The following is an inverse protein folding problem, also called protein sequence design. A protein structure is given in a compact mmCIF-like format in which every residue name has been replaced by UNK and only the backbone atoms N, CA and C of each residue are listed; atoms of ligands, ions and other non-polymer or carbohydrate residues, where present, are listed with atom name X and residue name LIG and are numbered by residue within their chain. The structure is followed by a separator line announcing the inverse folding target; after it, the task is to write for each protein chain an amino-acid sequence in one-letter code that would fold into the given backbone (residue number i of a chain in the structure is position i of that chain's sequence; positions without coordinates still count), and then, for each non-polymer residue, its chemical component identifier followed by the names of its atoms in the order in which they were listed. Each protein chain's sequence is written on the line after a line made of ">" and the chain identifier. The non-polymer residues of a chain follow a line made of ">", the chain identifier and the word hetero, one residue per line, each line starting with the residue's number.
data_IF_991934011024
#
_entry.id   IF_991934011024
#
_cell.length_a   1.000
_cell.length_b   1.000
_cell.length_c   1.000
_cell.angle_alpha   90.00
_cell.angle_beta   90.00
_cell.angle_gamma   90.00
#
_symmetry.space_group_name_H-M   'P 1'
#
loop_
_entity.id
_entity.type
_entity.pdbx_description
1 polymer ?
#
# COMPACT_ATOMS: atom_id res chain seq x y z
N UNK A 1 -4.04 -24.23 -12.43
CA UNK A 1 -3.97 -24.36 -12.96
C UNK A 1 -4.60 -22.26 -13.53
N UNK A 2 -3.99 -21.04 -12.59
CA UNK A 2 -5.04 -20.04 -13.25
C UNK A 2 -4.68 -19.73 -14.70
N UNK A 3 -6.23 -19.65 -15.72
CA UNK A 3 -5.72 -19.48 -17.00
C UNK A 3 -4.80 -18.12 -17.51
N UNK A 4 -4.14 -18.32 -18.27
CA UNK A 4 -3.30 -17.17 -18.51
C UNK A 4 -4.45 -16.06 -18.95
N UNK A 5 -5.80 -16.45 -19.49
CA UNK A 5 -6.24 -15.64 -20.01
C UNK A 5 -7.17 -14.99 -18.76
N UNK A 6 -7.54 -15.52 -17.16
CA UNK A 6 -7.91 -15.17 -16.36
C UNK A 6 -7.07 -13.80 -15.93
N UNK A 7 -5.62 -14.49 -16.03
CA UNK A 7 -4.84 -13.16 -15.44
C UNK A 7 -4.42 -12.07 -16.42
N UNK A 8 -4.66 -12.35 -17.71
CA UNK A 8 -4.53 -11.28 -18.71
C UNK A 8 -6.07 -10.38 -18.24
N UNK A 9 -7.13 -10.54 -18.09
CA UNK A 9 -8.18 -10.19 -18.37
C UNK A 9 -8.15 -9.04 -16.74
N UNK A 10 -7.57 -9.88 -15.75
CA UNK A 10 -7.10 -8.87 -14.07
C UNK A 10 -6.05 -7.53 -14.76
N UNK A 11 -5.04 -7.85 -15.43
CA UNK A 11 -3.82 -7.00 -16.33
C UNK A 11 -4.75 -5.83 -17.18
N UNK A 12 -5.43 -6.14 -17.61
CA UNK A 12 -6.31 -5.53 -18.79
C UNK A 12 -7.07 -4.09 -17.72
N UNK A 13 -8.07 -5.07 -16.80
CA UNK A 13 -9.00 -4.23 -16.14
C UNK A 13 -7.99 -3.54 -15.12
N UNK A 14 -7.01 -3.72 -14.22
CA UNK A 14 -6.27 -3.07 -13.84
C UNK A 14 -5.44 -2.11 -14.76
N UNK A 15 -5.06 -2.54 -15.98
CA UNK A 15 -4.88 -1.51 -16.69
C UNK A 15 -5.57 -0.37 -16.97
N UNK A 16 -6.64 -0.50 -17.45
CA UNK A 16 -7.66 0.34 -18.14
C UNK A 16 -7.86 1.37 -16.90
N UNK A 17 -8.36 0.98 -15.57
CA UNK A 17 -8.59 2.01 -14.57
C UNK A 17 -7.69 2.67 -13.97
N UNK A 18 -6.48 2.02 -13.98
CA UNK A 18 -4.93 2.37 -13.94
C UNK A 18 -5.14 3.96 -14.84
N UNK A 19 -4.65 3.47 -15.83
CA UNK A 19 -4.51 4.80 -16.94
C UNK A 19 -5.87 5.96 -16.91
N UNK A 20 -7.41 5.24 -16.66
CA UNK A 20 -8.22 6.64 -16.68
C UNK A 20 -8.03 7.29 -15.08
N UNK A 21 -7.67 6.65 -14.55
CA UNK A 21 -7.27 7.63 -13.29
C UNK A 21 -6.01 8.34 -13.51
N UNK A 22 -4.66 8.43 -14.37
CA UNK A 22 -4.13 9.43 -14.44
C UNK A 22 -4.79 10.92 -14.65
N UNK A 23 -5.98 10.74 -15.70
CA UNK A 23 -6.23 11.72 -16.36
C UNK A 23 -6.96 13.03 -14.55
N UNK A 24 -7.24 12.32 -13.52
CA UNK A 24 -8.01 12.79 -12.14
C UNK A 24 -6.41 13.72 -11.60
N UNK A 25 -5.34 13.91 -11.70
CA UNK A 25 -4.30 14.43 -11.54
C UNK A 25 -3.90 14.50 -9.67
N UNK A 26 -5.06 13.18 -9.01
CA UNK A 26 -4.67 12.76 -7.73
C UNK A 26 -3.17 12.07 -7.71
N UNK A 27 -2.13 12.08 -6.86
CA UNK A 27 -0.83 11.15 -6.39
C UNK A 27 -1.30 10.14 -6.62
N UNK A 28 -0.70 9.02 -7.17
CA UNK A 28 -0.82 7.70 -7.20
C UNK A 28 -1.65 6.63 -8.18
N UNK A 29 -2.54 7.87 -8.83
CA UNK A 29 -3.93 7.50 -9.52
C UNK A 29 -3.95 5.95 -10.34
N UNK A 30 -2.78 5.70 -10.78
CA UNK A 30 -2.70 4.73 -11.67
C UNK A 30 -2.62 3.63 -10.44
N UNK A 31 -1.75 3.43 -9.71
CA UNK A 31 -2.24 2.62 -8.14
C UNK A 31 -3.32 2.29 -7.35
N UNK A 32 -4.42 3.54 -7.52
CA UNK A 32 -5.57 3.21 -7.27
C UNK A 32 -6.30 3.08 -8.11
N UNK A 33 -6.38 3.07 -9.63
CA UNK A 33 -7.38 3.00 -10.48
C UNK A 33 -6.70 1.31 -10.57
N UNK A 34 -5.61 0.78 -11.01
CA UNK A 34 -5.48 -0.28 -10.70
C UNK A 34 -6.07 -1.37 -10.51
N UNK A 35 -6.00 -0.81 -8.47
CA UNK A 35 -6.74 -2.01 -7.48
C UNK A 35 -8.31 -2.18 -7.77
N UNK A 36 -8.99 -0.42 -7.82
CA UNK A 36 -10.47 -0.53 -8.04
C UNK A 36 -10.66 -1.83 -8.96
N UNK A 37 -9.67 -1.49 -9.88
CA UNK A 37 -10.52 -2.20 -11.64
C UNK A 37 -10.50 -3.75 -11.58
N UNK A 38 -9.29 -4.49 -10.65
CA UNK A 38 -8.81 -5.89 -10.17
C UNK A 38 -10.29 -6.15 -9.15
N UNK A 39 -9.86 -5.20 -8.30
CA UNK A 39 -11.13 -5.38 -6.90
C UNK A 39 -12.23 -6.07 -7.39
N UNK A 40 -12.83 -4.94 -8.38
CA UNK A 40 -14.03 -4.74 -8.55
C UNK A 40 -14.33 -5.86 -9.68
N UNK A 41 -13.49 -6.54 -10.70
CA UNK A 41 -13.56 -7.54 -11.76
C UNK A 41 -13.29 -8.89 -10.35
N UNK A 42 -12.50 -8.80 -9.31
CA UNK A 42 -12.53 -9.87 -8.21
C UNK A 42 -13.84 -9.59 -8.04
N UNK A 43 -14.44 -9.08 -7.16
CA UNK A 43 -15.86 -9.36 -6.49
C UNK A 43 -16.85 -9.40 -7.09
N UNK A 44 -16.81 -9.26 -8.39
CA UNK A 44 -18.06 -9.32 -9.41
C UNK A 44 -18.29 -11.30 -9.34
N UNK A 45 -17.45 -11.96 -9.11
CA UNK A 45 -17.14 -13.68 -9.31
C UNK A 45 -17.43 -14.21 -10.54
N UNK A 46 -17.14 -13.61 -11.29
CA UNK A 46 -17.42 -14.02 -12.78
C UNK A 46 -15.91 -14.97 -13.15
N UNK A 47 -15.40 -14.76 -12.53
CA UNK A 47 -13.48 -15.01 -12.72
C UNK A 47 -13.29 -15.32 -11.66
N UNK A 48 -12.21 -16.72 -11.66
CA UNK A 48 -11.52 -17.57 -10.28
C UNK A 48 -11.08 -16.23 -9.90
N UNK A 49 -9.95 -16.01 -8.65
CA UNK A 49 -9.43 -15.26 -8.21
C UNK A 49 -7.93 -15.83 -9.02
N UNK A 50 -7.13 -14.71 -10.03
CA UNK A 50 -5.87 -14.74 -10.77
C UNK A 50 -4.93 -15.28 -9.31
N UNK A 51 -4.24 -16.25 -9.01
CA UNK A 51 -3.02 -17.02 -8.82
C UNK A 51 -2.31 -16.50 -9.91
N UNK A 52 -1.05 -15.48 -9.26
CA UNK A 52 -0.04 -15.08 -9.86
C UNK A 52 1.40 -16.33 -9.61
N UNK A 53 1.60 -15.98 -10.32
CA UNK A 53 3.13 -16.91 -10.83
C UNK A 53 4.16 -16.76 -9.67
N UNK A 54 4.72 -18.21 -9.17
CA UNK A 54 5.47 -18.23 -7.71
C UNK A 54 6.41 -17.04 -8.77
N UNK A 55 6.96 -15.97 -7.64
CA UNK A 55 7.79 -14.80 -7.90
C UNK A 55 7.90 -13.75 -8.48
N UNK A 56 6.45 -13.65 -8.83
CA UNK A 56 5.58 -12.10 -9.63
C UNK A 56 5.89 -11.23 -7.96
N UNK A 57 5.40 -11.40 -7.12
CA UNK A 57 5.50 -10.75 -6.21
C UNK A 57 6.97 -10.31 -6.46
N UNK A 58 7.93 -11.01 -5.92
CA UNK A 58 9.20 -11.18 -6.02
C UNK A 58 9.99 -9.94 -6.80
N UNK A 59 9.76 -10.10 -8.36
CA UNK A 59 10.08 -9.47 -9.12
C UNK A 59 9.63 -7.83 -9.13
N UNK A 60 8.44 -7.46 -8.99
CA UNK A 60 7.64 -6.00 -8.65
C UNK A 60 8.42 -6.01 -7.27
N UNK A 61 8.78 -6.53 -6.58
CA UNK A 61 9.21 -5.80 -4.85
C UNK A 61 10.86 -5.17 -5.51
N UNK A 62 11.49 -6.36 -6.62
CA UNK A 62 12.86 -5.87 -6.51
C UNK A 62 12.73 -4.51 -7.65
N UNK A 63 11.84 -4.31 -8.65
CA UNK A 63 11.63 -3.10 -9.30
C UNK A 63 11.30 -1.95 -8.67
N UNK A 64 10.31 -2.47 -8.16
CA UNK A 64 9.80 -1.21 -7.02
C UNK A 64 10.89 -0.93 -6.67
N UNK A 65 11.98 -1.67 -5.42
CA UNK A 65 12.86 -0.85 -4.62
C UNK A 65 14.06 -0.18 -5.06
N UNK A 66 14.27 -1.11 -6.30
CA UNK A 66 15.36 -0.52 -7.35
C UNK A 66 15.25 1.02 -7.76
N UNK A 67 13.72 1.57 -8.44
CA UNK A 67 13.21 2.88 -8.64
C UNK A 67 13.06 3.44 -7.47
N UNK A 68 12.94 3.39 -6.28
CA UNK A 68 13.23 3.88 -5.11
C UNK A 68 14.67 4.31 -4.61
N UNK A 69 15.52 2.95 -4.66
CA UNK A 69 16.87 3.06 -4.63
C UNK A 69 18.04 3.88 -5.13
N UNK A 70 17.50 4.06 -7.04
CA UNK A 70 18.16 5.17 -7.66
C UNK A 70 17.32 6.63 -7.47
N UNK A 71 16.93 6.97 -5.99
CA UNK A 71 15.96 8.24 -5.64
C UNK A 71 17.34 8.30 -4.65
N UNK A 72 17.89 7.21 -3.99
CA UNK A 72 19.24 7.66 -2.86
C UNK A 72 20.39 8.18 -3.23
N UNK A 73 20.95 9.36 -3.14
CA UNK A 73 21.98 9.58 -3.65
C UNK A 73 22.78 10.56 -2.50
N UNK A 74 23.66 11.08 -2.23
CA UNK A 74 24.64 11.93 -1.20
C UNK A 74 23.84 12.57 -0.58
N UNK A 75 23.42 13.56 -1.27
CA UNK A 75 22.67 14.84 -0.14
C UNK A 75 21.40 13.94 0.88
N UNK A 76 20.48 13.11 0.31
CA UNK A 76 19.31 11.96 1.06
C UNK A 76 20.38 11.32 2.08
N UNK A 77 21.42 11.23 1.85
CA UNK A 77 21.99 10.19 2.93
C UNK A 77 22.31 11.43 4.39
N UNK A 78 22.85 12.68 3.82
CA UNK A 78 23.41 13.73 4.22
C UNK A 78 22.71 14.23 5.41
N UNK A 79 20.99 14.65 4.25
CA UNK A 79 19.42 14.68 5.22
C UNK A 79 19.25 13.77 6.00
N UNK A 80 19.29 12.08 6.14
CA UNK A 80 19.01 11.13 6.77
C UNK A 80 19.70 11.06 8.16
N UNK A 81 21.19 11.66 7.65
CA UNK A 81 22.05 11.65 9.18
C UNK A 81 21.61 12.94 10.61
N UNK A 82 20.89 14.24 9.55
CA UNK A 82 19.80 15.39 10.68
C UNK A 82 18.98 14.78 10.34
N UNK A 83 18.23 13.86 10.32
CA UNK A 83 16.78 13.21 10.34
C UNK A 83 16.52 12.22 11.19
N UNK A 84 18.03 11.44 11.79
CA UNK A 84 17.90 9.80 12.25
C UNK A 84 17.00 9.86 13.08
N UNK A 85 16.95 11.04 14.08
CA UNK A 85 16.37 10.96 14.95
C UNK A 85 14.70 10.89 15.25
N UNK A 86 14.50 12.38 14.09
CA UNK A 86 12.46 12.26 14.16
C UNK A 86 12.36 10.59 13.30
N UNK A 87 13.60 10.40 12.30
CA UNK A 87 13.47 8.63 12.03
C UNK A 87 12.58 7.46 12.92
N UNK A 88 13.30 7.56 14.04
CA UNK A 88 13.38 6.56 15.25
C UNK A 88 11.94 7.16 15.62
N UNK A 89 12.00 8.64 15.90
CA UNK A 89 10.83 8.53 16.98
C UNK A 89 9.71 8.17 16.09
N UNK A 90 9.49 8.78 14.93
CA UNK A 90 8.63 8.55 14.20
C UNK A 90 8.28 6.98 13.59
N UNK A 91 9.32 5.81 13.40
CA UNK A 91 9.35 4.66 13.64
C UNK A 91 8.71 3.84 14.91
N UNK A 92 9.30 4.28 16.00
CA UNK A 92 8.69 3.57 17.25
C UNK A 92 6.96 4.21 17.24
N UNK A 93 6.97 5.12 17.04
CA UNK A 93 5.45 5.90 17.40
C UNK A 93 4.62 5.09 16.57
N UNK A 94 5.09 5.07 15.40
CA UNK A 94 3.66 4.37 14.50
C UNK A 94 3.72 2.19 14.94
N UNK A 95 4.84 2.05 15.04
CA UNK A 95 4.87 0.74 15.64
C UNK A 95 3.93 0.41 16.59
N UNK A 96 3.89 1.42 18.08
CA UNK A 96 3.22 1.22 19.15
C UNK A 96 2.12 1.84 18.65
N UNK A 97 1.85 2.24 18.13
CA UNK A 97 0.42 2.88 17.55
C UNK A 97 -0.12 1.62 16.62
N UNK A 98 0.48 1.02 15.75
CA UNK A 98 0.12 -0.28 15.54
C UNK A 98 -0.73 -1.44 15.96
N UNK A 99 0.08 -1.68 17.37
CA UNK A 99 0.32 -2.70 18.42
C UNK A 99 -0.82 -2.43 18.98
N UNK A 100 -1.19 -1.01 19.57
CA UNK A 100 -2.13 -1.06 20.28
C UNK A 100 -3.49 -1.11 19.47
N UNK A 101 -3.60 -0.43 18.36
CA UNK A 101 -4.84 -0.35 17.50
C UNK A 101 -5.19 -1.58 17.06
N UNK A 102 -4.09 -2.39 16.69
CA UNK A 102 -4.02 -4.35 16.27
C UNK A 102 -4.95 -5.05 17.68
N UNK A 103 -3.88 -4.57 18.83
CA UNK A 103 -4.69 -5.43 20.37
C UNK A 103 -6.41 -5.01 20.53
N UNK A 104 -6.82 -3.35 20.21
CA UNK A 104 -8.35 -2.95 20.55
C UNK A 104 -8.63 -3.44 19.12
N UNK A 105 -8.56 -3.34 18.12
CA UNK A 105 -9.51 -4.20 16.57
C UNK A 105 -9.68 -5.80 17.35
N UNK A 106 -8.78 -6.46 18.10
CA UNK A 106 -8.63 -7.74 18.30
C UNK A 106 -9.66 -7.99 19.66
N UNK A 107 -9.63 -6.84 20.44
CA UNK A 107 -10.29 -6.95 21.85
C UNK A 107 -11.58 -6.53 21.43
N UNK A 108 -12.19 -5.76 20.74
CA UNK A 108 -13.99 -4.97 20.53
C UNK A 108 -14.28 -5.57 19.44
N UNK A 109 -13.39 -6.16 18.36
CA UNK A 109 -14.30 -6.41 17.27
C UNK A 109 -14.23 -8.43 16.91
N UNK A 110 -13.05 -9.10 17.61
CA UNK A 110 -13.51 -10.09 17.74
C UNK A 110 -12.15 -10.47 16.42
N UNK A 111 -11.45 -9.57 15.65
CA UNK A 111 -10.50 -10.20 14.92
C UNK A 111 -9.86 -11.36 15.44
N UNK A 112 -8.85 -11.91 14.15
CA UNK A 112 -7.82 -12.66 14.58
C UNK A 112 -6.84 -11.94 15.33
N UNK A 113 -5.76 -12.56 16.71
CA UNK A 113 -5.14 -11.31 17.16
C UNK A 113 -3.51 -10.86 15.33
N UNK A 114 -3.61 -11.83 14.78
CA UNK A 114 -2.57 -12.07 13.74
C UNK A 114 -2.81 -11.20 12.39
N UNK A 115 -4.18 -11.17 12.37
CA UNK A 115 -4.84 -10.59 11.35
C UNK A 115 -4.92 -8.93 11.76
N UNK A 116 -5.06 -8.90 12.84
CA UNK A 116 -5.14 -7.33 13.40
C UNK A 116 -4.24 -6.24 13.63
N UNK A 117 -2.76 -7.21 14.63
CA UNK A 117 -1.53 -6.71 14.20
C UNK A 117 -1.27 -6.51 13.09
N UNK A 118 -0.94 -7.59 11.88
CA UNK A 118 -0.25 -7.62 10.78
C UNK A 118 -0.94 -6.24 10.14
N UNK A 119 -2.18 -6.36 9.93
CA UNK A 119 -3.62 -5.33 9.36
C UNK A 119 -3.17 -3.82 9.82
N UNK A 120 -3.17 -3.41 11.39
CA UNK A 120 -2.47 -2.64 11.94
C UNK A 120 -1.22 -1.97 11.89
N UNK A 121 0.06 -2.59 11.41
CA UNK A 121 1.50 -2.82 11.34
C UNK A 121 1.71 -1.59 10.09
N UNK A 122 2.79 -0.81 10.65
CA UNK A 122 3.03 -0.08 9.72
C UNK A 122 3.97 -0.90 8.99
N UNK A 123 3.56 -0.89 7.80
CA UNK A 123 4.70 -1.94 6.07
C UNK A 123 4.03 -1.78 5.36
N UNK A 124 4.48 -1.86 4.16
CA UNK A 124 4.07 -1.84 2.56
C UNK A 124 3.04 -3.03 3.06
N UNK A 125 2.27 -3.06 2.14
CA UNK A 125 1.54 -3.63 1.53
C UNK A 125 1.49 -4.95 1.32
N UNK A 126 2.67 -5.34 0.76
CA UNK A 126 3.24 -6.18 -0.26
C UNK A 126 3.75 -7.08 0.86
N UNK A 127 4.85 -6.09 1.69
CA UNK A 127 5.50 -7.42 2.71
C UNK A 127 4.74 -7.96 4.38
N UNK A 128 4.02 -7.00 4.45
CA UNK A 128 2.88 -7.49 5.75
C UNK A 128 1.78 -8.77 5.03
N UNK A 129 1.55 -8.39 3.65
CA UNK A 129 0.65 -9.71 3.17
C UNK A 129 1.57 -10.75 3.03
N UNK A 130 2.61 -10.75 2.14
CA UNK A 130 3.59 -12.11 3.10
C UNK A 130 3.86 -12.59 3.95
N UNK A 131 3.90 -11.94 5.13
CA UNK A 131 4.23 -12.39 6.44
C UNK A 131 2.47 -13.23 6.52
N UNK A 132 1.58 -12.39 6.53
CA UNK A 132 0.46 -12.80 6.32
C UNK A 132 0.17 -14.16 5.62
N UNK A 133 0.28 -14.72 4.48
CA UNK A 133 0.17 -15.64 3.89
C UNK A 133 1.71 -16.90 5.02
N UNK A 134 1.93 -16.59 5.53
CA UNK A 134 2.65 -17.79 6.40
C UNK A 134 1.65 -18.20 7.31
N UNK A 135 1.26 -17.15 7.91
CA UNK A 135 0.23 -17.67 8.77
C UNK A 135 -1.74 -17.38 8.37
N UNK A 136 -1.47 -18.02 6.93
CA UNK A 136 -2.88 -18.22 6.46
C UNK A 136 -3.73 -17.12 6.05
N UNK A 137 -3.35 -16.04 6.49
CA UNK A 137 -4.04 -14.84 6.49
C UNK A 137 -3.68 -13.72 5.56
N UNK A 138 -2.77 -13.74 4.55
CA UNK A 138 -2.92 -13.17 3.69
C UNK A 138 -3.91 -12.02 3.02
N UNK A 139 -4.26 -12.67 2.88
CA UNK A 139 -5.72 -12.33 1.85
C UNK A 139 -6.41 -11.02 2.54
N UNK A 140 -6.29 -11.58 3.89
CA UNK A 140 -7.19 -10.56 5.06
C UNK A 140 -6.40 -9.31 5.68
N UNK A 141 -5.09 -9.39 5.61
CA UNK A 141 -4.26 -8.46 5.84
C UNK A 141 -3.74 -7.62 4.74
N UNK A 142 -3.85 -8.24 3.70
CA UNK A 142 -3.95 -7.65 2.13
C UNK A 142 -4.90 -6.54 2.07
N UNK A 143 -6.34 -6.81 2.07
CA UNK A 143 -7.52 -6.43 2.13
C UNK A 143 -7.26 -5.06 3.07
N UNK A 144 -7.38 -5.18 4.41
CA UNK A 144 -6.81 -4.00 5.46
C UNK A 144 -5.83 -2.95 4.75
N UNK A 145 -4.67 -3.08 4.82
CA UNK A 145 -4.01 -2.41 3.97
C UNK A 145 -4.30 -2.03 2.80
N UNK A 146 -4.97 -2.55 1.65
CA UNK A 146 -5.89 -1.63 0.80
C UNK A 146 -6.71 -0.84 0.90
N UNK A 147 -7.58 -1.07 1.91
CA UNK A 147 -8.43 -0.30 2.31
C UNK A 147 -7.55 0.84 2.82
N UNK A 148 -6.52 0.50 3.95
CA UNK A 148 -6.00 2.05 4.45
C UNK A 148 -5.47 3.08 3.58
N UNK A 149 -4.18 1.80 2.41
CA UNK A 149 -3.68 2.96 1.33
C UNK A 149 -5.11 3.97 0.50
N UNK A 150 -6.03 3.42 0.39
CA UNK A 150 -6.82 4.21 -0.32
C UNK A 150 -7.67 5.15 0.72
N UNK A 151 -7.52 4.91 1.54
CA UNK A 151 -8.01 6.09 2.63
C UNK A 151 -7.30 6.88 2.78
N UNK A 152 -5.85 6.97 2.59
CA UNK A 152 -4.59 7.51 2.73
C UNK A 152 -4.18 8.32 1.87
N UNK A 153 -4.36 7.91 0.36
CA UNK A 153 -4.33 8.56 -0.51
C UNK A 153 -5.49 9.77 -1.21
N UNK A 154 -6.40 9.30 -0.45
CA UNK A 154 -7.62 10.24 -0.74
C UNK A 154 -7.65 11.47 0.34
N UNK A 155 -7.47 11.12 2.09
CA UNK A 155 -7.32 11.87 3.25
C UNK A 155 -6.34 12.99 3.02
N UNK A 156 -4.96 12.52 2.51
CA UNK A 156 -3.74 13.00 2.35
C UNK A 156 -3.96 14.85 1.93
N UNK A 157 -4.29 14.99 0.42
CA UNK A 157 -4.35 15.77 -0.53
C UNK A 157 -5.42 16.73 0.29
N UNK A 158 -6.31 16.47 0.69
CA UNK A 158 -7.18 16.99 1.21
C UNK A 158 -6.97 17.54 2.81
N UNK A 159 -6.09 16.97 3.40
CA UNK A 159 -5.38 17.46 4.45
C UNK A 159 -4.21 18.48 4.22
N UNK A 160 -3.41 18.22 3.22
CA UNK A 160 -2.12 19.33 2.80
C UNK A 160 -3.10 20.33 1.85
N UNK A 161 -4.17 20.59 1.10
CA UNK A 161 -4.70 21.49 0.95
C UNK A 161 -5.07 22.08 1.92
N UNK A 162 -5.65 21.68 3.17
CA UNK A 162 -6.28 22.65 4.42
C UNK A 162 -5.10 22.99 5.38
N UNK A 163 -4.04 22.59 5.07
CA UNK A 163 -2.80 22.97 5.79
C UNK A 163 -1.86 23.97 5.05
N UNK A 164 -1.81 24.24 3.78
CA UNK A 164 -0.56 24.63 3.18
C UNK A 164 -1.31 26.33 2.90
N UNK A 165 -2.53 26.65 2.89
CA UNK A 165 -2.96 28.16 3.25
C UNK A 165 -1.66 28.92 4.13
N UNK A 166 -1.12 27.99 5.34
CA UNK A 166 -0.24 28.23 6.91
C UNK A 166 1.14 27.97 6.02
N UNK A 167 1.46 27.97 4.93
CA UNK A 167 3.02 28.07 4.71
C UNK A 167 3.41 27.72 2.83
N UNK A 168 3.72 28.59 2.22
CA UNK A 168 3.92 28.06 1.22
C UNK A 168 5.33 27.78 0.93
N UNK A 169 4.79 26.41 0.54
CA UNK A 169 6.17 25.36 0.27
C UNK A 169 6.20 25.58 -0.97
N UNK A 170 7.33 26.24 -1.53
CA UNK A 170 7.85 26.29 -2.65
C UNK A 170 8.68 25.22 -3.31
N UNK A 171 8.00 24.19 -3.94
CA UNK A 171 8.06 23.38 -4.23
C UNK A 171 9.58 23.84 -5.73
N UNK A 172 10.87 23.47 -5.83
CA UNK A 172 11.66 23.65 -6.75
C UNK A 172 11.06 22.83 -8.14
N UNK A 173 10.72 23.69 -9.00
CA UNK A 173 10.40 22.76 -10.31
C UNK A 173 11.77 22.27 -10.63
#
# INVERSE_FOLDING_TARGET
>A
MPSLMTLSIYLLAGATLGSLMLLSGIPAAPLLGAMLGAGLLSISGQLDVAAWPLGTKTVLGIGIGTVIGTGINKGTIEELLVLWKPALVITFSLMITGILVGLFIHRFFGVSTIVALLGAAPGGTIGMSLVGEEFGVGAAVAALHAVRLMTVLFLIPAVVNFFSPLGSVDIPK
#
